data_IF_143099789875
#
_entry.id   IF_143099789875
#
_cell.length_a   1.000
_cell.length_b   1.000
_cell.length_c   1.000
_cell.angle_alpha   90.00
_cell.angle_beta   90.00
_cell.angle_gamma   90.00
#
_symmetry.space_group_name_H-M   'P 1'
#
loop_
_entity.id
_entity.type
_entity.pdbx_description
1 polymer ?
#
# COMPACT_ATOMS: atom_id res chain seq x y z
N UNK A 1 6.34 5.71 -3.04
CA UNK A 1 7.69 6.39 -2.92
C UNK A 1 7.21 8.05 -3.57
N UNK A 2 7.59 8.93 -2.68
CA UNK A 2 7.34 10.54 -2.98
C UNK A 2 8.45 11.10 -3.73
N UNK A 3 8.38 10.95 -5.08
CA UNK A 3 9.56 11.28 -5.90
C UNK A 3 9.82 13.13 -5.33
N UNK A 4 9.09 13.65 -4.92
CA UNK A 4 9.35 15.00 -4.92
C UNK A 4 9.99 14.69 -3.30
N UNK A 5 10.00 14.15 -2.92
CA UNK A 5 10.76 14.22 -1.78
C UNK A 5 11.99 14.19 -2.17
N UNK A 6 12.84 13.87 -2.86
CA UNK A 6 14.31 14.22 -3.26
C UNK A 6 14.79 15.25 -3.60
N UNK A 7 13.97 16.46 -3.83
CA UNK A 7 14.06 17.86 -3.51
C UNK A 7 13.60 18.64 -2.23
N UNK A 8 12.55 18.27 -1.67
CA UNK A 8 11.53 18.53 -0.60
C UNK A 8 11.22 17.55 0.11
N UNK A 9 12.38 17.15 1.28
CA UNK A 9 11.19 16.72 2.61
C UNK A 9 10.02 16.62 2.94
N UNK A 10 9.34 17.89 3.00
CA UNK A 10 8.13 18.09 3.42
C UNK A 10 7.16 18.12 2.71
N UNK A 11 7.24 17.56 1.39
CA UNK A 11 6.76 16.33 0.74
C UNK A 11 5.77 15.14 1.41
N UNK A 12 6.63 14.72 2.55
CA UNK A 12 6.54 13.44 2.82
C UNK A 12 5.30 13.92 3.76
N UNK A 13 5.17 14.75 4.65
CA UNK A 13 3.88 15.59 5.66
C UNK A 13 2.83 14.97 5.09
N UNK A 14 2.12 15.25 3.71
CA UNK A 14 0.89 15.10 3.24
C UNK A 14 0.75 13.52 3.22
N UNK A 15 1.72 12.83 2.81
CA UNK A 15 1.39 11.21 2.51
C UNK A 15 1.75 10.46 4.43
N UNK A 16 2.70 11.18 5.32
CA UNK A 16 2.69 10.67 6.42
C UNK A 16 1.03 10.88 7.40
N UNK A 17 0.68 12.05 7.21
CA UNK A 17 -0.94 12.53 7.81
C UNK A 17 -1.92 11.42 7.02
N UNK A 18 -1.50 11.61 5.43
CA UNK A 18 -2.73 10.72 4.98
C UNK A 18 -2.92 9.10 5.60
N UNK A 19 -1.22 8.50 5.53
CA UNK A 19 -1.39 6.97 6.21
C UNK A 19 -1.69 7.08 7.67
N UNK A 20 -1.42 8.17 8.17
CA UNK A 20 -1.96 8.24 10.04
C UNK A 20 -3.91 8.19 9.72
N UNK A 21 -4.30 8.74 8.75
CA UNK A 21 -5.80 8.94 8.90
C UNK A 21 -6.57 7.52 8.71
N UNK A 22 -5.76 6.99 7.32
CA UNK A 22 -6.18 6.13 6.90
C UNK A 22 -6.05 4.39 7.62
N UNK A 23 -4.95 4.64 8.53
CA UNK A 23 -4.93 3.37 9.32
C UNK A 23 -4.98 3.41 10.63
N UNK A 24 -5.30 4.73 11.41
CA UNK A 24 -5.51 5.14 12.33
C UNK A 24 -3.82 4.94 13.71
N UNK A 25 -2.79 4.73 12.84
CA UNK A 25 -1.62 4.37 13.46
C UNK A 25 -1.10 5.81 13.28
N UNK A 26 -0.36 5.71 14.51
CA UNK A 26 0.35 7.07 14.84
C UNK A 26 1.83 6.40 15.52
N UNK A 27 2.73 6.91 14.91
CA UNK A 27 4.17 6.95 15.38
C UNK A 27 4.38 6.89 17.58
N UNK A 28 4.57 5.99 17.73
CA UNK A 28 4.55 5.91 19.12
C UNK A 28 3.54 6.43 20.18
N UNK A 29 2.44 6.29 19.35
CA UNK A 29 0.81 6.48 20.18
C UNK A 29 0.82 5.30 20.60
N UNK A 30 0.10 5.75 22.12
CA UNK A 30 -0.32 4.24 22.83
C UNK A 30 0.28 3.18 23.51
N UNK A 31 1.62 3.66 23.88
CA UNK A 31 2.78 3.11 24.70
C UNK A 31 3.08 1.59 24.19
N UNK A 32 3.04 1.57 22.45
CA UNK A 32 3.19 0.37 21.89
C UNK A 32 4.46 0.60 21.25
N UNK A 33 5.42 -0.04 21.49
CA UNK A 33 7.29 -0.40 21.05
C UNK A 33 7.26 -0.51 19.75
N UNK A 34 8.26 0.81 19.29
CA UNK A 34 9.12 0.49 18.00
C UNK A 34 8.91 0.30 16.81
N UNK A 35 8.00 -0.87 16.39
CA UNK A 35 7.54 -1.04 14.88
C UNK A 35 5.99 -0.92 14.40
N UNK A 36 5.18 -0.39 15.24
CA UNK A 36 4.17 -0.15 15.02
C UNK A 36 3.74 1.28 14.79
N UNK A 37 3.21 1.63 13.42
CA UNK A 37 3.01 2.91 13.35
C UNK A 37 3.40 3.40 11.76
N UNK A 38 3.23 4.45 11.34
CA UNK A 38 4.09 4.79 10.36
C UNK A 38 5.22 5.67 10.05
N UNK A 39 5.66 5.04 9.77
CA UNK A 39 7.22 4.87 9.52
C UNK A 39 7.93 5.74 8.13
N UNK A 40 9.46 6.29 8.45
CA UNK A 40 9.92 7.02 7.35
C UNK A 40 11.05 6.21 6.58
N UNK A 41 11.01 5.56 5.18
CA UNK A 41 11.94 4.87 4.80
C UNK A 41 12.78 5.91 3.96
N UNK A 42 14.21 5.67 4.40
CA UNK A 42 15.44 6.48 3.71
C UNK A 42 16.09 5.73 2.84
N UNK A 43 16.72 5.66 1.57
CA UNK A 43 17.52 5.19 0.61
C UNK A 43 18.62 4.39 1.53
N UNK A 44 18.77 3.25 0.94
CA UNK A 44 19.93 2.30 1.10
C UNK A 44 20.94 2.35 0.33
N UNK A 45 20.62 2.84 -0.72
CA UNK A 45 22.05 3.59 -1.89
C UNK A 45 21.65 4.40 -2.58
N UNK A 46 22.61 5.28 -2.90
CA UNK A 46 22.52 6.77 -3.54
C UNK A 46 22.62 5.89 -5.14
N UNK A 47 21.85 6.77 -6.13
CA UNK A 47 22.06 6.51 -7.47
C UNK A 47 21.69 8.08 -8.33
N UNK A 48 23.01 8.61 -8.96
CA UNK A 48 23.02 9.74 -9.31
C UNK A 48 22.30 9.97 -10.63
N UNK A 49 21.81 9.28 -11.61
CA UNK A 49 20.55 9.28 -12.16
C UNK A 49 19.08 9.49 -11.75
N UNK A 50 19.13 8.83 -10.77
CA UNK A 50 17.55 9.65 -9.79
C UNK A 50 17.81 10.57 -9.24
N UNK A 51 19.03 11.35 -8.73
CA UNK A 51 19.77 12.14 -8.31
C UNK A 51 19.66 11.70 -6.58
N UNK A 52 19.61 10.61 -6.21
CA UNK A 52 19.07 10.14 -4.70
C UNK A 52 20.27 9.91 -4.03
N UNK A 53 20.65 10.69 -3.04
CA UNK A 53 21.82 10.16 -2.31
C UNK A 53 21.25 8.87 -0.95
N UNK A 54 22.39 8.16 -0.78
CA UNK A 54 21.80 7.57 0.89
C UNK A 54 21.41 7.93 2.27
N UNK A 55 20.95 7.38 2.62
CA UNK A 55 19.93 8.36 4.01
C UNK A 55 19.18 9.32 3.16
N UNK A 56 18.39 9.87 2.61
CA UNK A 56 17.09 10.41 2.25
C UNK A 56 16.18 9.68 2.71
N UNK A 57 15.25 10.78 3.20
CA UNK A 57 13.98 9.85 3.81
C UNK A 57 12.74 10.21 1.91
N UNK A 58 11.92 9.46 1.73
CA UNK A 58 12.38 9.24 0.41
C UNK A 58 10.54 8.79 0.14
N UNK A 59 10.60 7.77 0.98
CA UNK A 59 8.55 6.99 1.12
C UNK A 59 8.33 7.43 2.59
N UNK A 60 7.19 6.83 2.94
CA UNK A 60 6.76 6.21 4.14
C UNK A 60 5.95 5.08 3.81
N UNK A 61 5.86 4.15 4.93
CA UNK A 61 5.22 2.70 4.92
C UNK A 61 4.88 2.81 6.09
N UNK A 62 3.25 2.13 6.67
CA UNK A 62 2.67 1.56 7.93
C UNK A 62 2.15 0.16 7.17
N UNK A 63 2.66 -0.59 8.82
CA UNK A 63 2.01 -1.66 8.76
C UNK A 63 1.28 -2.18 9.86
N UNK A 64 -0.53 -2.75 9.34
CA UNK A 64 -1.67 -2.65 10.12
C UNK A 64 -1.48 -4.12 10.07
N UNK A 65 -2.16 -4.75 10.91
CA UNK A 65 -2.59 -6.30 11.62
C UNK A 65 -3.28 -6.15 12.99
N UNK A 66 -4.26 -7.37 12.91
CA UNK A 66 -5.82 -7.13 13.68
C UNK A 66 -6.60 -7.04 13.26
N UNK A 67 -7.32 -6.47 13.67
CA UNK A 67 -8.68 -5.53 13.71
C UNK A 67 -8.80 -4.77 12.98
N UNK A 68 -7.74 -3.80 12.90
CA UNK A 68 -7.54 -2.04 11.96
C UNK A 68 -7.66 -2.76 10.44
N UNK A 69 -6.95 -3.73 10.58
CA UNK A 69 -6.24 -4.60 8.97
C UNK A 69 -7.69 -4.90 7.95
N UNK A 70 -8.40 -5.50 9.06
CA UNK A 70 -10.21 -6.36 8.49
C UNK A 70 -11.15 -4.24 7.88
N UNK A 71 -10.94 -3.55 9.12
CA UNK A 71 -11.26 -2.01 9.05
C UNK A 71 -11.01 -1.48 7.59
N UNK A 72 -9.50 -1.19 7.59
CA UNK A 72 -9.39 -1.17 6.36
C UNK A 72 -9.36 -1.80 5.33
N UNK A 73 -9.36 -3.03 5.23
CA UNK A 73 -9.53 -3.94 3.77
C UNK A 73 -11.54 -3.81 3.54
N UNK A 74 -11.81 -3.65 4.35
CA UNK A 74 -13.30 -3.57 4.35
C UNK A 74 -13.98 -2.01 4.13
N UNK A 75 -13.41 -0.93 4.57
CA UNK A 75 -13.51 0.36 3.77
C UNK A 75 -12.94 0.55 2.59
N UNK A 76 -11.35 -0.22 2.17
CA UNK A 76 -10.76 -0.26 0.59
C UNK A 76 -11.71 -1.10 -0.18
N UNK A 77 -12.81 -1.85 0.46
CA UNK A 77 -13.82 -3.22 -0.90
C UNK A 77 -15.35 -2.26 -0.57
N UNK A 78 -15.23 -1.67 0.26
CA UNK A 78 -16.91 -1.11 0.15
C UNK A 78 -17.27 0.18 -0.44
N UNK A 79 -16.09 1.08 0.07
CA UNK A 79 -16.15 2.20 -0.48
C UNK A 79 -14.91 3.09 -1.57
N UNK A 80 -13.79 2.48 -1.58
CA UNK A 80 -12.59 3.01 -2.54
C UNK A 80 -12.66 2.45 -3.79
N UNK A 81 -12.75 0.86 -3.77
CA UNK A 81 -12.88 -0.05 -5.35
C UNK A 81 -13.77 0.33 -6.03
N UNK A 82 -15.19 0.43 -5.41
CA UNK A 82 -16.40 0.86 -6.43
C UNK A 82 -16.32 2.30 -6.91
N UNK A 83 -15.49 3.48 -6.00
CA UNK A 83 -15.43 4.42 -6.13
C UNK A 83 -14.62 4.66 -7.16
N UNK A 84 -13.28 4.00 -7.51
CA UNK A 84 -12.34 4.37 -8.66
C UNK A 84 -12.91 3.61 -10.33
N UNK A 85 -13.43 5.09 -11.19
CA UNK A 85 -13.51 4.79 -12.11
C UNK A 85 -12.26 4.33 -13.22
N UNK A 86 -11.02 3.84 -13.29
CA UNK A 86 -9.49 3.52 -13.13
C UNK A 86 -9.29 2.09 -12.90
N UNK A 87 -9.75 1.38 -12.13
CA UNK A 87 -9.49 0.45 -11.44
C UNK A 87 -10.11 -1.32 -12.05
N UNK A 88 -9.60 -1.24 -13.02
CA UNK A 88 -10.38 -3.00 -13.52
C UNK A 88 -10.40 -4.24 -12.94
N UNK A 89 -9.26 -3.78 -11.70
CA UNK A 89 -9.07 -5.13 -10.59
C UNK A 89 -7.64 -5.40 -11.00
N UNK A 90 -7.16 -6.23 -10.26
CA UNK A 90 -5.64 -6.53 -9.86
C UNK A 90 -5.59 -7.60 -11.23
N UNK A 91 -4.65 -7.62 -12.16
CA UNK A 91 -4.57 -8.46 -13.14
C UNK A 91 -3.63 -9.54 -12.65
N UNK A 92 -4.56 -10.78 -13.10
CA UNK A 92 -3.69 -12.05 -12.87
C UNK A 92 -2.56 -12.33 -13.40
N UNK A 93 -1.62 -13.26 -13.29
CA UNK A 93 -0.57 -13.57 -14.55
C UNK A 93 -1.50 -14.30 -14.85
N UNK A 94 -0.31 -14.13 -16.44
CA UNK A 94 -0.89 -15.53 -17.48
C UNK A 94 -0.64 -17.07 -17.09
N UNK A 95 -1.83 -17.89 -17.96
CA UNK A 95 -1.71 -19.01 -17.50
C UNK A 95 -0.36 -19.66 -17.82
N UNK A 96 0.25 -19.30 -19.07
CA UNK A 96 1.97 -19.72 -19.01
C UNK A 96 2.93 -19.30 -18.16
N UNK A 97 2.73 -18.53 -16.63
CA UNK A 97 3.45 -17.60 -15.98
C UNK A 97 4.11 -19.21 -15.36
N UNK A 98 5.14 -19.24 -14.76
CA UNK A 98 5.95 -20.42 -14.04
C UNK A 98 5.80 -20.39 -12.55
N UNK A 99 4.97 -21.53 -12.19
CA UNK A 99 4.71 -21.72 -10.40
C UNK A 99 5.72 -21.86 -10.01
N UNK A 100 7.21 -21.61 -10.15
CA UNK A 100 8.58 -21.56 -9.50
C UNK A 100 9.04 -20.64 -9.34
N UNK A 101 8.52 -19.44 -9.83
CA UNK A 101 8.88 -17.85 -9.25
C UNK A 101 8.85 -17.69 -7.71
N UNK A 102 9.77 -17.10 -7.09
CA UNK A 102 9.99 -16.82 -5.50
C UNK A 102 8.55 -16.40 -5.12
N UNK A 103 8.24 -15.59 -6.11
CA UNK A 103 6.44 -14.77 -6.46
C UNK A 103 5.69 -15.28 -6.07
N UNK A 104 5.44 -16.43 -6.86
CA UNK A 104 4.68 -17.83 -6.98
C UNK A 104 4.61 -18.53 -5.82
N UNK A 105 5.64 -19.02 -5.43
CA UNK A 105 5.85 -19.50 -4.02
C UNK A 105 5.48 -18.72 -2.55
N UNK A 106 5.29 -17.21 -2.35
CA UNK A 106 5.08 -16.35 -1.78
C UNK A 106 3.46 -16.54 -1.70
N UNK A 107 3.17 -16.49 -0.48
CA UNK A 107 1.40 -16.52 -0.03
C UNK A 107 1.26 -14.63 -0.01
N UNK A 108 1.90 -13.22 -0.66
CA UNK A 108 1.80 -12.07 -0.79
C UNK A 108 1.02 -11.84 -2.28
N UNK A 109 0.29 -11.15 -2.06
CA UNK A 109 -0.13 -10.47 -3.28
C UNK A 109 -0.20 -8.79 -3.12
N UNK A 110 0.33 -8.00 -4.00
CA UNK A 110 0.80 -6.85 -3.99
C UNK A 110 -0.23 -6.53 -5.20
N UNK A 111 -0.46 -4.83 -5.17
CA UNK A 111 -1.03 -3.92 -6.18
C UNK A 111 -0.39 -2.47 -5.88
N UNK A 112 -0.37 -1.87 -6.86
CA UNK A 112 -0.28 -0.74 -6.96
C UNK A 112 -1.92 0.74 -6.67
N UNK A 113 -2.19 1.03 -6.17
CA UNK A 113 -3.63 2.40 -6.34
C UNK A 113 -2.81 3.65 -6.87
N UNK A 114 -3.79 4.33 -8.30
CA UNK A 114 -2.87 5.27 -7.98
C UNK A 114 -3.37 6.33 -7.05
N UNK A 115 -2.92 8.03 -7.05
CA UNK A 115 -3.08 8.88 -6.78
C UNK A 115 -4.58 8.80 -6.44
N UNK A 116 -5.42 8.94 -7.16
CA UNK A 116 -6.69 9.19 -6.81
C UNK A 116 -7.60 8.65 -5.96
N UNK A 117 -7.16 7.65 -5.82
CA UNK A 117 -7.27 6.16 -4.88
C UNK A 117 -7.36 6.51 -3.54
N UNK A 118 -6.43 7.56 -3.40
CA UNK A 118 -6.12 8.08 -1.83
C UNK A 118 -7.10 8.94 -1.22
N UNK A 119 -7.62 9.91 -2.05
CA UNK A 119 -8.69 10.60 -1.68
C UNK A 119 -10.12 10.09 -2.17
N UNK A 120 -10.22 9.04 -2.13
CA UNK A 120 -11.58 8.03 -1.86
C UNK A 120 -11.87 7.56 -0.36
N UNK A 121 -10.62 7.20 0.28
CA UNK A 121 -11.25 6.84 1.56
C UNK A 121 -11.45 8.15 2.06
N UNK A 122 -12.44 7.74 2.97
CA UNK A 122 -13.58 8.39 4.10
C UNK A 122 -12.75 8.97 5.15
N UNK A 123 -11.37 9.01 5.87
CA UNK A 123 -11.09 9.30 6.35
C UNK A 123 -9.86 10.30 5.61
N UNK A 124 -9.58 10.55 4.38
CA UNK A 124 -9.23 11.56 3.92
C UNK A 124 -9.81 12.49 3.38
N UNK A 125 -11.16 11.91 2.34
CA UNK A 125 -12.42 12.61 1.94
C UNK A 125 -12.86 14.06 3.46
N UNK A 126 -12.85 13.65 4.33
CA UNK A 126 -13.68 14.88 4.96
C UNK A 126 -12.65 16.20 4.86
N UNK A 127 -11.51 16.03 5.06
CA UNK A 127 -10.34 16.80 5.24
C UNK A 127 -9.63 17.29 4.12
N UNK A 128 -10.05 16.69 2.87
CA UNK A 128 -9.37 16.95 1.32
C UNK A 128 -8.20 17.84 1.67
N UNK A 129 -8.89 19.68 2.13
CA UNK A 129 -8.47 20.60 1.61
C UNK A 129 -7.01 20.65 2.52
N UNK A 130 -6.75 20.07 3.20
CA UNK A 130 -5.65 19.65 4.48
C UNK A 130 -4.55 18.97 4.04
N UNK A 131 -4.92 18.57 2.48
CA UNK A 131 -3.79 17.22 1.93
C UNK A 131 -3.86 18.03 0.42
N UNK A 132 -2.73 18.65 -0.14
CA UNK A 132 -2.49 19.63 -1.32
C UNK A 132 -2.31 18.70 -2.36
N UNK A 133 -1.04 17.41 -2.16
CA UNK A 133 -1.08 16.22 -3.08
C UNK A 133 -1.74 15.26 -2.80
N UNK A 134 -2.12 14.30 -3.58
CA UNK A 134 -2.66 12.77 -3.25
C UNK A 134 -1.46 12.20 -3.92
N UNK A 135 -0.79 10.89 -3.34
CA UNK A 135 0.10 9.64 -3.74
C UNK A 135 -0.40 8.82 -3.91
N UNK A 136 0.10 8.18 -5.13
CA UNK A 136 -0.30 6.84 -4.99
C UNK A 136 0.35 5.88 -4.55
N UNK A 137 0.11 5.03 -4.00
CA UNK A 137 0.91 3.89 -2.94
C UNK A 137 0.70 2.27 -3.45
N UNK A 138 1.61 1.65 -2.83
CA UNK A 138 1.10 0.36 -2.88
C UNK A 138 0.96 -0.66 -1.50
N UNK A 139 -0.13 -1.64 -2.04
CA UNK A 139 -0.40 -2.58 -0.81
C UNK A 139 0.04 -3.90 -1.15
N UNK A 140 0.84 -4.69 -0.03
CA UNK A 140 0.72 -5.81 0.42
C UNK A 140 0.28 -6.17 1.27
N UNK A 141 -0.48 -7.67 0.40
CA UNK A 141 -0.79 -8.17 1.38
C UNK A 141 -0.07 -9.63 2.19
N UNK A 142 0.01 -9.96 3.21
CA UNK A 142 0.46 -11.26 3.51
C UNK A 142 -0.06 -12.12 4.50
N UNK A 143 -0.25 -12.85 3.53
CA UNK A 143 -1.18 -14.12 4.15
C UNK A 143 -0.16 -15.35 4.49
N UNK A 144 -0.81 -16.22 5.60
CA UNK A 144 0.10 -17.27 6.01
C UNK A 144 0.46 -18.26 5.05
N UNK A 145 -0.05 -18.41 3.91
CA UNK A 145 0.08 -19.44 2.76
C UNK A 145 1.49 -19.60 2.06
N UNK A 146 2.14 -20.59 2.33
CA UNK A 146 3.44 -20.92 2.24
C UNK A 146 2.87 -22.19 1.20
N UNK A 147 4.40 -22.09 0.16
CA UNK A 147 4.82 -22.90 -0.64
C UNK A 147 4.25 -23.05 -1.85
N UNK A 148 4.18 -24.19 -3.02
CA UNK A 148 4.11 -24.31 -4.48
C UNK A 148 2.39 -24.07 -4.57
N UNK A 149 2.33 -22.81 -5.37
CA UNK A 149 0.52 -21.83 -5.40
C UNK A 149 -0.03 -21.54 -4.58
N UNK A 150 0.99 -20.93 -3.48
CA UNK A 150 0.54 -20.48 -2.55
C UNK A 150 0.09 -18.96 -2.62
N UNK A 151 0.38 -18.10 -3.67
CA UNK A 151 0.12 -17.05 -4.18
C UNK A 151 -1.69 -17.18 -4.85
N UNK A 152 -1.63 -18.22 -5.39
CA UNK A 152 -2.78 -18.41 -6.01
C UNK A 152 -3.81 -18.98 -4.92
N UNK A 153 -3.56 -19.47 -3.75
CA UNK A 153 -4.35 -19.57 -2.55
C UNK A 153 -4.92 -18.17 -1.87
N UNK A 154 -3.59 -17.14 -1.64
CA UNK A 154 -3.96 -15.76 -1.43
C UNK A 154 -4.69 -14.79 -2.23
N UNK A 155 -4.40 -15.11 -4.16
CA UNK A 155 -5.70 -14.51 -4.58
C UNK A 155 -7.33 -15.09 -4.25
N UNK A 156 -7.22 -16.20 -4.03
CA UNK A 156 -8.67 -16.90 -3.81
C UNK A 156 -9.01 -16.76 -2.21
N UNK A 157 -8.08 -16.16 -1.70
CA UNK A 157 -8.50 -15.83 0.01
C UNK A 157 -9.30 -14.32 -0.64
N UNK A 158 -8.19 -13.71 -1.37
CA UNK A 158 -8.55 -12.09 -1.51
C UNK A 158 -10.06 -11.89 -2.50
N UNK A 159 -10.02 -12.85 -3.23
CA UNK A 159 -11.53 -12.94 -4.43
C UNK A 159 -13.08 -12.97 -3.58
N UNK A 160 -12.53 -14.11 -2.23
CA UNK A 160 -13.39 -14.27 -1.29
C UNK A 160 -13.77 -12.78 -0.12
N UNK A 161 -12.58 -11.97 -0.14
CA UNK A 161 -12.73 -10.90 0.18
C UNK A 161 -13.14 -9.55 -0.51
N UNK A 162 -14.17 -9.58 -1.47
CA UNK A 162 -14.65 -8.85 -3.09
C UNK A 162 -13.47 -8.27 -3.80
N UNK A 163 -12.33 -8.37 -3.11
CA UNK A 163 -11.36 -8.24 -4.44
C UNK A 163 -11.26 -8.72 -5.73
N UNK A 164 -11.40 -7.37 -6.71
CA UNK A 164 -11.98 -8.00 -8.39
C UNK A 164 -10.24 -8.26 -8.57
N UNK A 165 -10.30 -9.40 -9.26
CA UNK A 165 -9.23 -9.98 -10.59
C UNK A 165 -9.64 -10.33 -11.48
N UNK A 166 -8.99 -9.82 -12.64
CA UNK A 166 -8.95 -9.53 -14.03
C UNK A 166 -7.81 -10.29 -14.68
N UNK A 167 -8.57 -11.57 -15.70
CA UNK A 167 -7.61 -12.20 -16.56
C UNK A 167 -7.24 -11.10 -17.86
N UNK A 168 -6.54 -10.82 -18.34
CA UNK A 168 -6.00 -10.09 -19.65
C UNK A 168 -5.07 -11.21 -20.36
#
# INVERSE_FOLDING_TARGET
MVKEAISNKHALITAIAAFRAMSGMTSRGGGISSSQGVQIITSTSGVAEFKVRAGLELAVKVEIKGDKMYDFLGTLVDFVLPRMREFPGIVMPAPSATSNSVSAMSGVVAFGLPPTAMGLFPQVEINQDSYPRMHGFHMHFLTNAKGKGAQNRARALLSGFQIPFVRR
#
